data_IF_704238571069
#
_entry.id   IF_704238571069
#
_cell.length_a   1.000
_cell.length_b   1.000
_cell.length_c   1.000
_cell.angle_alpha   90.00
_cell.angle_beta   90.00
_cell.angle_gamma   90.00
#
_symmetry.space_group_name_H-M   'P 1'
#
loop_
_entity.id
_entity.type
_entity.pdbx_description
1 polymer ?
#
# COMPACT_ATOMS: atom_id res chain seq x y z
N UNK A 1 -0.86 -5.42 22.69
CA UNK A 1 0.45 -6.21 22.41
C UNK A 1 0.40 -5.50 21.20
N UNK A 2 2.10 -4.91 20.81
CA UNK A 2 2.13 -4.63 19.62
C UNK A 2 2.45 -5.20 18.30
N UNK A 3 1.91 -4.86 17.48
CA UNK A 3 2.27 -5.40 15.91
C UNK A 3 2.98 -5.87 15.50
N UNK A 4 3.57 -7.24 15.35
CA UNK A 4 4.58 -7.41 15.18
C UNK A 4 4.79 -7.73 13.36
N UNK A 5 4.54 -6.36 13.05
CA UNK A 5 4.59 -6.00 11.66
C UNK A 5 6.23 -4.88 11.31
N UNK A 6 6.79 -5.27 9.83
CA UNK A 6 8.13 -4.61 9.73
C UNK A 6 7.62 -3.23 9.25
N UNK A 7 8.49 -2.58 9.47
CA UNK A 7 8.21 -0.85 9.27
C UNK A 7 7.69 -0.79 7.66
N UNK A 8 8.13 -0.92 6.91
CA UNK A 8 7.37 -1.15 5.26
C UNK A 8 5.94 -2.37 4.94
N UNK A 9 5.65 -2.62 6.12
CA UNK A 9 4.77 -3.48 5.75
C UNK A 9 3.25 -2.30 5.72
N UNK A 10 2.35 -2.64 4.70
CA UNK A 10 0.93 -1.89 4.44
C UNK A 10 0.37 -1.66 6.34
N UNK A 11 0.41 -3.05 7.28
CA UNK A 11 -0.30 -3.04 8.65
C UNK A 11 0.63 -2.69 9.81
N UNK A 12 1.70 -2.00 9.35
CA UNK A 12 2.42 -1.54 10.38
C UNK A 12 1.95 -0.46 11.27
N UNK A 13 1.15 0.78 10.81
CA UNK A 13 0.92 1.74 11.78
C UNK A 13 -0.86 1.09 12.07
N UNK A 14 -1.27 0.16 11.49
CA UNK A 14 -2.34 -0.31 12.22
C UNK A 14 -2.94 -1.26 13.15
N UNK A 15 -3.61 -0.47 13.98
CA UNK A 15 -3.80 -0.76 15.37
C UNK A 15 -4.60 -2.18 15.62
N UNK A 16 -3.77 -3.50 16.60
CA UNK A 16 -4.42 -4.53 17.03
C UNK A 16 -5.39 -4.47 17.80
N UNK A 17 -6.42 -5.43 17.59
CA UNK A 17 -7.77 -5.24 19.00
C UNK A 17 -7.62 -6.41 19.24
N UNK A 18 -8.35 -6.93 20.38
CA UNK A 18 -8.88 -8.49 20.51
C UNK A 18 -9.83 -7.97 20.80
N UNK A 19 -10.57 -9.41 20.14
CA UNK A 19 -12.18 -9.63 20.56
C UNK A 19 -12.35 -11.16 21.37
N UNK A 20 -12.76 -10.93 22.13
CA UNK A 20 -12.90 -12.17 23.53
C UNK A 20 -14.07 -13.07 23.14
N UNK A 21 -14.33 -14.10 22.86
CA UNK A 21 -15.43 -14.81 22.01
C UNK A 21 -15.85 -15.45 23.36
N UNK A 22 -17.47 -16.04 23.38
CA UNK A 22 -18.41 -16.48 23.72
C UNK A 22 -17.65 -17.12 25.16
N UNK A 23 -17.06 -17.84 25.01
CA UNK A 23 -16.47 -19.55 25.74
C UNK A 23 -14.82 -18.81 25.93
N UNK A 24 -15.05 -17.35 26.42
CA UNK A 24 -13.52 -17.13 26.91
C UNK A 24 -12.04 -17.09 25.90
N UNK A 25 -11.82 -16.90 25.03
CA UNK A 25 -10.78 -17.06 24.35
C UNK A 25 -10.70 -15.78 23.14
N UNK A 26 -9.19 -15.46 23.38
CA UNK A 26 -8.97 -13.98 23.25
C UNK A 26 -8.59 -14.10 21.49
N UNK A 27 -9.32 -13.58 20.58
CA UNK A 27 -8.73 -13.63 19.54
C UNK A 27 -8.15 -11.99 19.17
N UNK A 28 -6.73 -12.13 18.76
CA UNK A 28 -6.41 -10.55 18.08
C UNK A 28 -6.40 -10.73 16.57
N UNK A 29 -6.54 -9.10 15.88
CA UNK A 29 -6.93 -8.84 14.53
C UNK A 29 -6.91 -7.63 14.81
N UNK A 30 -6.21 -6.94 13.64
CA UNK A 30 -6.04 -5.61 12.76
C UNK A 30 -7.61 -5.20 12.54
N UNK A 31 -7.38 -3.76 13.63
CA UNK A 31 -8.58 -2.85 13.56
C UNK A 31 -8.71 -2.26 11.47
N UNK A 32 -10.21 -1.99 10.99
CA UNK A 32 -9.86 -1.55 10.10
C UNK A 32 -9.25 -0.72 9.44
N UNK A 33 -8.60 -1.07 8.64
CA UNK A 33 -7.56 -0.27 7.73
C UNK A 33 -8.50 0.69 6.06
N UNK A 34 -8.32 2.10 6.32
CA UNK A 34 -9.34 2.92 5.89
C UNK A 34 -7.89 2.93 4.49
N UNK A 35 -8.41 2.76 3.14
CA UNK A 35 -7.89 3.49 2.29
C UNK A 35 -7.57 4.93 2.01
N UNK A 36 -6.20 5.40 2.29
CA UNK A 36 -5.90 7.02 2.19
C UNK A 36 -6.60 7.37 1.01
N UNK A 37 -7.04 8.97 0.93
CA UNK A 37 -7.62 9.31 -0.42
C UNK A 37 -6.26 9.85 -1.22
N UNK A 38 -6.25 9.58 -2.67
CA UNK A 38 -4.71 9.63 -3.22
C UNK A 38 -4.49 10.99 -3.41
N UNK A 39 -5.51 11.73 -3.29
CA UNK A 39 -5.57 13.21 -3.30
C UNK A 39 -4.66 13.50 -2.13
N UNK A 40 -4.72 12.93 -1.27
CA UNK A 40 -4.15 13.53 0.18
C UNK A 40 -2.24 12.97 -0.12
N UNK A 41 -2.18 11.87 -0.91
CA UNK A 41 -1.40 11.01 -0.95
C UNK A 41 0.03 12.14 -1.99
N UNK A 42 1.08 11.84 -1.08
CA UNK A 42 2.47 12.85 -1.96
C UNK A 42 2.53 12.07 -3.34
N UNK A 43 2.50 12.10 -4.43
CA UNK A 43 2.84 12.04 -5.61
C UNK A 43 4.31 12.02 -5.61
N UNK A 44 5.06 10.92 -6.14
CA UNK A 44 6.69 11.24 -6.65
C UNK A 44 7.00 10.54 -7.99
N UNK A 45 5.71 10.05 -8.23
CA UNK A 45 5.93 9.73 -9.88
C UNK A 45 5.13 8.76 -10.83
N UNK A 46 4.99 8.68 -11.51
CA UNK A 46 4.22 7.68 -12.62
C UNK A 46 5.09 6.40 -13.70
N UNK A 47 4.27 5.44 -13.70
CA UNK A 47 4.73 4.13 -14.55
C UNK A 47 3.94 3.92 -15.81
N UNK A 48 3.68 3.55 -16.67
CA UNK A 48 3.01 3.21 -18.04
C UNK A 48 3.39 1.71 -17.79
N UNK A 49 2.36 1.06 -17.61
CA UNK A 49 2.13 -0.62 -17.78
C UNK A 49 2.57 -0.94 -18.89
N UNK A 50 3.62 -1.75 -18.91
CA UNK A 50 3.94 -2.64 -20.08
C UNK A 50 3.70 -4.29 -19.84
N UNK A 51 3.60 -5.23 -20.62
CA UNK A 51 3.37 -6.67 -20.62
C UNK A 51 4.59 -6.86 -20.11
N UNK A 52 4.07 -8.21 -19.14
CA UNK A 52 4.71 -8.71 -17.84
C UNK A 52 4.90 -8.27 -16.94
N UNK A 53 4.52 -6.84 -16.40
CA UNK A 53 4.98 -5.79 -15.31
C UNK A 53 4.31 -6.28 -14.36
N UNK A 54 4.84 -6.42 -13.19
CA UNK A 54 4.38 -7.21 -11.46
C UNK A 54 4.47 -5.86 -10.86
N UNK A 55 4.01 -5.43 -9.68
CA UNK A 55 3.64 -4.77 -9.22
C UNK A 55 4.83 -4.22 -7.87
N UNK A 56 5.01 -6.01 -7.31
CA UNK A 56 6.37 -5.38 -6.67
C UNK A 56 7.75 -5.31 -7.40
N UNK A 57 7.93 -5.34 -8.44
CA UNK A 57 8.87 -5.21 -9.52
C UNK A 57 8.93 -3.31 -9.88
N UNK A 58 7.77 -2.93 -9.94
CA UNK A 58 7.69 -1.30 -10.33
C UNK A 58 7.51 -0.69 -8.90
N UNK A 59 7.45 -1.32 -7.72
CA UNK A 59 7.59 -1.09 -6.42
C UNK A 59 9.40 -0.84 -5.96
N UNK A 60 9.81 -2.06 -6.48
CA UNK A 60 11.59 -1.91 -6.44
C UNK A 60 11.87 -1.05 -6.95
N UNK A 61 11.53 -0.86 -8.34
CA UNK A 61 12.28 0.60 -8.98
C UNK A 61 12.15 1.79 -8.61
N UNK A 62 10.93 2.00 -8.50
CA UNK A 62 10.52 3.59 -7.82
C UNK A 62 10.37 4.19 -6.60
N UNK A 63 10.53 2.79 -5.95
CA UNK A 63 10.25 3.00 -4.21
C UNK A 63 11.52 2.68 -3.38
N UNK A 64 12.31 1.73 -3.97
CA UNK A 64 13.53 0.75 -3.41
C UNK A 64 13.51 -0.22 -3.00
N UNK A 65 12.20 -0.63 -2.68
CA UNK A 65 11.38 -1.95 -1.96
C UNK A 65 10.72 -2.35 -2.82
N UNK A 66 10.62 -3.56 -2.85
CA UNK A 66 9.45 -4.48 -3.78
C UNK A 66 7.95 -4.72 -2.53
N UNK A 67 8.33 -4.88 -1.20
CA UNK A 67 7.30 -4.77 -0.01
C UNK A 67 6.57 -3.90 -0.41
N UNK A 68 7.31 -2.48 -0.66
CA UNK A 68 6.45 -1.20 -0.90
C UNK A 68 4.81 -1.23 -1.75
N UNK A 69 5.17 -2.45 -2.90
CA UNK A 69 3.84 -2.41 -3.86
C UNK A 69 2.78 -1.56 -3.39
N UNK A 70 1.79 -2.02 -2.09
CA UNK A 70 0.82 -1.51 -1.58
C UNK A 70 0.25 0.07 -1.72
N UNK A 71 1.76 0.35 -2.03
CA UNK A 71 1.50 1.80 -2.32
C UNK A 71 1.36 2.68 -3.40
N UNK A 72 1.48 1.85 -4.52
CA UNK A 72 0.88 1.85 -5.82
C UNK A 72 -0.58 1.48 -5.79
N UNK A 73 -0.78 0.61 -4.91
CA UNK A 73 -2.00 0.17 -4.83
C UNK A 73 -3.35 1.07 -4.60
N UNK A 74 -2.29 1.56 -2.99
CA UNK A 74 -3.52 2.74 -2.75
C UNK A 74 -3.20 4.27 -3.44
N UNK A 75 -2.40 4.85 -4.03
CA UNK A 75 -2.06 5.56 -4.97
C UNK A 75 -3.06 5.67 -6.36
N UNK A 76 -3.61 4.34 -6.55
CA UNK A 76 -4.57 4.30 -7.65
C UNK A 76 -6.12 3.41 -7.08
N UNK A 77 -6.39 3.48 -5.86
CA UNK A 77 -7.35 3.33 -5.11
C UNK A 77 -7.94 1.65 -5.64
N UNK A 78 -6.97 1.00 -5.89
CA UNK A 78 -6.75 -0.26 -6.59
C UNK A 78 -7.59 -1.44 -5.28
N UNK A 79 -8.75 -2.06 -5.69
CA UNK A 79 -10.07 -2.70 -4.68
C UNK A 79 -8.57 -4.43 -5.29
N UNK A 80 -8.91 -4.85 -6.47
CA UNK A 80 -7.59 -6.04 -6.51
C UNK A 80 -6.76 -4.94 -7.37
N UNK A 81 -5.38 -5.24 -6.43
CA UNK A 81 -3.97 -4.86 -6.81
C UNK A 81 -3.55 -5.28 -8.51
N UNK A 82 -3.43 -6.61 -8.44
CA UNK A 82 -2.91 -7.55 -9.59
C UNK A 82 -3.51 -6.83 -11.09
N UNK A 83 -4.95 -6.39 -10.68
CA UNK A 83 -5.27 -5.77 -12.40
C UNK A 83 -4.83 -4.60 -12.77
N UNK A 84 -4.36 -3.48 -11.97
CA UNK A 84 -3.24 -2.36 -11.97
C UNK A 84 -2.25 -2.62 -13.58
N UNK A 85 -1.68 -4.14 -13.39
CA UNK A 85 -1.10 -4.66 -14.47
C UNK A 85 -1.34 -5.41 -15.46
N UNK A 86 -2.90 -5.51 -15.55
CA UNK A 86 -3.30 -6.39 -16.57
C UNK A 86 -3.20 -5.38 -17.81
N UNK A 87 -3.82 -4.15 -17.90
CA UNK A 87 -3.92 -3.75 -19.35
C UNK A 87 -2.53 -2.77 -19.71
N UNK A 88 -1.83 -3.29 -20.92
CA UNK A 88 -0.62 -2.38 -21.36
C UNK A 88 -0.96 -0.70 -21.65
N UNK A 89 -0.25 -0.07 -21.33
CA UNK A 89 -0.56 1.32 -21.40
C UNK A 89 -0.91 2.14 -20.48
N UNK A 90 -1.56 1.31 -19.51
CA UNK A 90 -2.56 2.18 -18.39
C UNK A 90 -1.56 2.97 -17.47
N UNK A 91 -1.51 3.86 -17.14
CA UNK A 91 -0.43 4.78 -16.48
C UNK A 91 -0.94 4.97 -14.66
N UNK A 92 -0.17 4.48 -14.04
CA UNK A 92 -0.02 4.21 -12.53
C UNK A 92 0.24 5.33 -11.67
N UNK A 93 -0.29 5.79 -10.79
CA UNK A 93 0.29 7.11 -10.01
C UNK A 93 1.39 6.15 -8.76
N UNK A 94 2.42 6.83 -8.63
CA UNK A 94 3.38 6.22 -7.42
C UNK A 94 3.45 7.35 -6.64
N UNK A 95 3.35 6.89 -5.08
CA UNK A 95 3.26 8.10 -4.13
C UNK A 95 4.05 7.23 -2.85
N UNK A 96 4.69 8.19 -2.06
CA UNK A 96 4.65 8.25 -0.93
C UNK A 96 3.36 7.58 0.16
N UNK A 97 3.34 7.08 1.35
CA UNK A 97 2.26 6.56 2.26
C UNK A 97 1.49 7.98 2.62
N UNK A 98 0.45 7.85 3.39
CA UNK A 98 -0.13 9.16 4.04
C UNK A 98 0.63 9.77 4.93
N UNK A 99 1.11 11.41 5.67
CA UNK A 99 2.03 11.76 6.45
C UNK A 99 3.65 11.48 6.41
N UNK A 100 3.81 11.40 5.06
CA UNK A 100 5.09 11.17 4.14
C UNK A 100 5.20 12.25 3.04
N UNK A 101 5.98 13.30 3.40
CA UNK A 101 6.18 14.22 2.04
C UNK A 101 6.91 13.31 1.50
N UNK A 102 6.20 14.36 -0.31
CA UNK A 102 7.13 14.07 -1.46
C UNK A 102 7.68 14.38 -1.97
N UNK A 103 8.36 14.23 -3.28
CA UNK A 103 9.78 15.13 -3.76
C UNK A 103 8.96 16.62 -3.77
N UNK A 104 9.39 17.54 -3.90
CA UNK A 104 8.44 18.58 -5.04
C UNK A 104 9.08 18.21 -6.49
N UNK A 105 8.25 18.65 -7.55
CA UNK A 105 8.01 18.79 -8.82
C UNK A 105 9.34 20.53 -9.03
N UNK A 106 10.07 20.07 -9.47
CA UNK A 106 11.08 21.18 -10.34
C UNK A 106 10.32 21.21 -11.57
#
# INVERSE_FOLDING_TARGET
MAANFAANSRYAATESRTWTTPDGQAIAYLARRFLPHPENLAGTGSHVVVAGDRLDNIAAAALGDPELWWRVADANRAMLPRELTGEPGTTLRIAQPEGVPGVPHV
#
